data_IF_751536362385
#
_entry.id   IF_751536362385
#
_cell.length_a   1.000
_cell.length_b   1.000
_cell.length_c   1.000
_cell.angle_alpha   90.00
_cell.angle_beta   90.00
_cell.angle_gamma   90.00
#
_symmetry.space_group_name_H-M   'P 1'
#
loop_
_entity.id
_entity.type
_entity.pdbx_description
1 polymer ?
#
# COMPACT_ATOMS: atom_id res chain seq x y z
N UNK A 1 9.87 24.44 4.72
CA UNK A 1 9.17 24.07 4.18
C UNK A 1 9.01 23.12 2.71
N UNK A 2 9.21 22.16 2.99
CA UNK A 2 9.07 21.30 1.71
C UNK A 2 7.62 21.03 1.01
N UNK A 3 7.72 21.52 -0.50
CA UNK A 3 6.81 21.32 -1.30
C UNK A 3 5.65 22.54 -1.21
N UNK A 4 5.65 23.41 -0.21
CA UNK A 4 4.40 24.35 -0.72
C UNK A 4 3.18 23.81 -0.48
N UNK A 5 3.11 22.57 0.39
CA UNK A 5 1.39 22.33 0.33
C UNK A 5 1.12 22.66 1.76
N UNK A 6 -0.52 23.00 1.48
CA UNK A 6 -1.43 23.12 2.98
C UNK A 6 -1.08 21.68 3.69
N UNK A 7 -0.19 21.90 5.03
CA UNK A 7 0.12 20.99 6.06
C UNK A 7 -1.62 20.58 6.69
N UNK A 8 -2.36 21.15 6.61
CA UNK A 8 -3.64 21.02 7.44
C UNK A 8 -4.59 19.56 6.23
N UNK A 9 -4.56 19.99 5.17
CA UNK A 9 -5.30 19.73 4.12
C UNK A 9 -3.90 18.32 3.63
N UNK A 10 -3.06 18.27 4.03
CA UNK A 10 -2.08 17.06 4.04
C UNK A 10 -2.58 15.94 4.65
N UNK A 11 -1.88 16.64 6.05
CA UNK A 11 -2.63 15.47 6.88
C UNK A 11 -4.55 15.17 6.88
N UNK A 12 -5.39 15.57 7.05
CA UNK A 12 -6.34 15.59 6.55
C UNK A 12 -7.00 14.42 5.61
N UNK A 13 -6.07 14.55 4.20
CA UNK A 13 -6.48 13.87 3.14
C UNK A 13 -5.00 13.17 2.60
N UNK A 14 -4.16 12.66 3.33
CA UNK A 14 -3.01 11.62 2.77
C UNK A 14 -3.56 10.07 2.82
N UNK A 15 -3.41 9.68 1.72
CA UNK A 15 -3.68 8.24 2.07
C UNK A 15 -2.28 7.29 2.36
N UNK A 16 -2.39 5.99 3.45
CA UNK A 16 -0.81 5.72 3.42
C UNK A 16 -0.56 6.09 4.88
N UNK A 17 -0.91 6.93 5.58
CA UNK A 17 -0.21 7.80 6.55
C UNK A 17 0.41 6.36 7.65
N UNK A 18 1.69 6.58 7.53
CA UNK A 18 2.66 5.30 9.14
C UNK A 18 2.08 5.71 10.35
N UNK A 19 1.37 7.31 10.26
CA UNK A 19 1.45 7.68 11.80
C UNK A 19 0.62 6.69 12.56
N UNK A 20 0.09 5.72 12.70
CA UNK A 20 -0.81 4.83 12.80
C UNK A 20 -0.10 3.63 13.60
N UNK A 21 1.00 3.25 12.70
CA UNK A 21 1.18 1.89 12.30
C UNK A 21 1.87 1.05 13.98
N UNK A 22 2.51 2.02 14.46
CA UNK A 22 2.95 1.87 15.59
C UNK A 22 2.17 1.90 16.87
N UNK A 23 1.46 2.76 17.12
CA UNK A 23 0.72 3.21 18.60
C UNK A 23 -0.51 2.15 18.49
N UNK A 24 -1.49 1.99 17.22
CA UNK A 24 -2.32 1.08 16.74
C UNK A 24 -2.24 0.18 15.93
N UNK A 25 -1.44 -1.03 15.97
CA UNK A 25 -0.90 -1.64 14.59
C UNK A 25 -2.78 -1.91 13.95
N UNK A 26 -2.90 -2.44 14.46
CA UNK A 26 -4.03 -3.14 13.94
C UNK A 26 -5.16 -2.17 13.17
N UNK A 27 -5.79 -0.84 14.22
CA UNK A 27 -5.97 0.56 13.77
C UNK A 27 -5.64 0.59 12.15
N UNK A 28 -4.50 0.75 12.59
CA UNK A 28 -3.12 1.00 11.40
C UNK A 28 -3.18 0.19 10.24
N UNK A 29 -3.28 -0.92 10.26
CA UNK A 29 -3.42 -1.68 9.39
C UNK A 29 -4.88 -1.67 8.49
N UNK A 30 -5.67 -1.74 9.55
CA UNK A 30 -7.78 -1.36 8.92
C UNK A 30 -7.83 -0.41 7.83
N UNK A 31 -7.12 0.68 8.32
CA UNK A 31 -7.27 2.00 7.94
C UNK A 31 -6.34 1.94 6.99
N UNK A 32 -5.50 1.48 6.38
CA UNK A 32 -4.38 1.79 5.33
C UNK A 32 -5.17 0.25 4.18
N UNK A 33 -5.98 -0.96 4.53
CA UNK A 33 -6.90 -1.65 3.88
C UNK A 33 -7.79 -0.67 3.56
N UNK A 34 -8.49 0.06 3.82
CA UNK A 34 -9.87 0.85 3.58
C UNK A 34 -9.10 2.57 2.53
N UNK A 35 -8.09 2.53 2.67
CA UNK A 35 -7.42 3.20 1.92
C UNK A 35 -6.88 3.14 0.41
N UNK A 36 -6.26 1.44 0.88
CA UNK A 36 -5.97 1.06 -0.58
C UNK A 36 -7.16 0.72 -1.57
N UNK A 37 -8.29 0.40 -0.48
CA UNK A 37 -9.76 0.14 -1.36
C UNK A 37 -10.12 1.43 -1.93
N UNK A 38 -10.05 3.07 -1.46
CA UNK A 38 -10.23 4.13 -2.00
C UNK A 38 -9.89 3.89 -3.22
N UNK A 39 -8.34 4.32 -3.15
CA UNK A 39 -6.99 4.06 -3.93
C UNK A 39 -7.53 3.23 -5.60
N UNK A 40 -8.05 2.06 -5.15
CA UNK A 40 -8.56 1.13 -6.60
C UNK A 40 -9.21 1.68 -6.64
N UNK A 41 -10.70 2.02 -6.33
CA UNK A 41 -12.06 2.56 -6.75
C UNK A 41 -12.05 4.02 -7.92
N UNK A 42 -10.79 4.62 -7.19
CA UNK A 42 -10.27 5.95 -8.16
C UNK A 42 -10.16 5.72 -8.97
N UNK A 43 -8.76 4.68 -9.00
CA UNK A 43 -8.41 4.03 -10.28
C UNK A 43 -8.98 3.36 -11.51
N UNK A 44 -10.15 2.56 -10.89
CA UNK A 44 -11.13 1.99 -11.48
C UNK A 44 -12.77 3.04 -12.58
N UNK A 45 -12.52 4.06 -11.56
CA UNK A 45 -12.99 4.96 -12.69
C UNK A 45 -12.72 5.75 -13.69
N UNK A 46 -11.45 5.86 -13.81
CA UNK A 46 -10.59 6.81 -14.33
C UNK A 46 -9.98 5.94 -15.64
N UNK A 47 -9.65 4.78 -15.44
CA UNK A 47 -9.41 4.02 -16.17
C UNK A 47 -10.62 3.72 -17.54
N UNK A 48 -9.89 3.39 -18.53
CA UNK A 48 -10.86 3.03 -19.56
C UNK A 48 -11.00 1.39 -19.53
N UNK A 49 -11.82 0.55 -20.08
CA UNK A 49 -12.11 -0.96 -20.19
C UNK A 49 -10.17 -1.41 -20.72
N UNK A 50 -9.81 -2.27 -20.33
CA UNK A 50 -8.37 -2.52 -20.46
C UNK A 50 -6.95 -1.87 -20.68
N UNK A 51 -7.51 -0.67 -19.92
CA UNK A 51 -6.35 0.50 -19.08
C UNK A 51 -5.50 -0.44 -18.18
N UNK A 52 -4.48 0.16 -17.72
CA UNK A 52 -3.33 -0.24 -17.10
C UNK A 52 -2.70 1.25 -15.84
N UNK A 53 -2.77 0.68 -14.94
CA UNK A 53 -2.37 1.78 -13.69
C UNK A 53 -0.83 0.90 -13.27
N UNK A 54 0.61 0.82 -12.93
CA UNK A 54 1.91 0.88 -12.23
C UNK A 54 1.52 1.43 -11.04
N UNK A 55 1.47 0.27 -9.91
CA UNK A 55 1.53 0.47 -8.84
C UNK A 55 2.86 0.47 -8.16
N UNK A 56 3.41 1.61 -7.56
CA UNK A 56 4.75 1.31 -6.54
C UNK A 56 5.25 1.29 -5.11
N UNK A 57 4.81 0.17 -4.73
CA UNK A 57 4.20 0.17 -3.46
C UNK A 57 5.87 -0.80 -2.41
N UNK A 58 6.54 -0.52 -1.66
CA UNK A 58 7.12 -1.70 -0.54
C UNK A 58 6.18 -2.49 1.06
N UNK A 59 6.12 -3.34 1.12
CA UNK A 59 5.88 -3.95 2.18
C UNK A 59 6.37 -3.05 3.42
N UNK A 60 5.21 -3.32 4.18
CA UNK A 60 5.16 -2.65 5.59
C UNK A 60 5.80 -3.24 7.10
N UNK A 61 5.27 -2.57 7.82
CA UNK A 61 5.24 -3.24 9.46
C UNK A 61 4.33 -2.38 10.32
N UNK A 62 3.38 -3.54 10.52
CA UNK A 62 2.76 -2.56 11.87
C UNK A 62 2.78 -2.88 13.18
N UNK A 63 4.03 -2.40 13.95
CA UNK A 63 4.29 -2.67 15.16
C UNK A 63 5.20 -3.94 14.58
N UNK A 64 4.97 -5.16 15.28
CA UNK A 64 5.78 -6.14 14.55
C UNK A 64 5.07 -7.39 13.36
N UNK A 65 3.80 -7.07 13.24
CA UNK A 65 3.33 -7.37 12.26
C UNK A 65 3.51 -7.41 10.61
N UNK A 66 3.76 -8.25 9.77
CA UNK A 66 4.05 -7.62 8.28
C UNK A 66 2.87 -7.08 7.60
N UNK A 67 2.94 -6.32 6.87
CA UNK A 67 2.49 -5.73 5.77
C UNK A 67 2.74 -6.26 4.46
N UNK A 68 2.04 -6.98 3.73
CA UNK A 68 2.35 -7.65 2.70
C UNK A 68 1.79 -6.85 1.65
N UNK A 69 2.63 -5.64 0.94
CA UNK A 69 2.19 -5.04 -0.14
C UNK A 69 1.60 -5.74 -1.23
N UNK A 70 1.79 -6.28 -1.92
CA UNK A 70 1.30 -6.88 -3.18
C UNK A 70 -0.08 -7.83 -2.89
N UNK A 71 0.06 -8.25 -1.98
CA UNK A 71 -1.16 -9.26 -1.11
C UNK A 71 -2.25 -8.17 -0.89
N UNK A 72 -1.87 -7.25 -0.03
CA UNK A 72 -3.38 -6.04 0.02
C UNK A 72 -3.21 -5.30 -0.81
N UNK A 73 -2.84 -5.48 -1.98
CA UNK A 73 -3.55 -4.60 -3.10
C UNK A 73 -3.80 -5.59 -4.15
N UNK A 74 -3.88 -6.49 -4.17
CA UNK A 74 -4.65 -7.51 -4.38
C UNK A 74 -5.85 -7.69 -3.92
N UNK A 75 -5.93 -7.91 -2.63
CA UNK A 75 -7.11 -7.74 -2.32
C UNK A 75 -8.31 -6.62 -2.30
N UNK A 76 -7.67 -4.89 -1.87
CA UNK A 76 -7.97 -4.43 -2.08
C UNK A 76 -8.67 -3.88 -3.93
N UNK A 77 -8.11 -4.36 -4.79
CA UNK A 77 -8.25 -4.69 -5.93
C UNK A 77 -9.44 -5.32 -6.74
N UNK A 78 -10.08 -6.43 -5.73
CA UNK A 78 -10.97 -7.45 -5.78
C UNK A 78 -11.76 -6.55 -5.64
N UNK A 79 -12.02 -5.75 -4.32
CA UNK A 79 -13.24 -4.80 -4.56
C UNK A 79 -13.17 -3.75 -5.50
N UNK A 80 -12.71 -3.87 -6.01
CA UNK A 80 -13.17 -2.52 -7.56
C UNK A 80 -12.68 -3.27 -8.79
N UNK A 81 -13.31 -2.36 -9.74
CA UNK A 81 -13.34 -3.08 -11.38
C UNK A 81 -12.01 -3.13 -11.72
N UNK A 82 -11.11 -4.13 -10.85
CA UNK A 82 -9.19 -4.10 -11.38
C UNK A 82 -9.52 -5.55 -11.32
N UNK A 83 -8.08 -5.79 -11.98
CA UNK A 83 -7.28 -7.10 -11.59
C UNK A 83 -5.62 -6.89 -11.81
N UNK A 84 -4.78 -7.79 -10.72
CA UNK A 84 -3.26 -7.72 -11.21
C UNK A 84 -3.18 -8.80 -12.20
N UNK A 85 -2.52 -7.78 -13.16
CA UNK A 85 -1.93 -8.37 -14.67
C UNK A 85 -0.89 -9.04 -14.28
N UNK A 86 0.30 -8.27 -13.95
CA UNK A 86 1.63 -8.15 -13.92
C UNK A 86 2.08 -8.18 -12.07
N UNK A 87 3.18 -8.39 -11.58
CA UNK A 87 4.19 -7.78 -10.46
C UNK A 87 5.45 -8.22 -10.50
N UNK A 88 6.33 -7.51 -10.48
CA UNK A 88 8.21 -7.58 -10.35
C UNK A 88 7.84 -7.29 -8.60
N UNK A 89 8.80 -7.72 -8.25
CA UNK A 89 9.39 -7.88 -6.91
C UNK A 89 10.77 -7.89 -6.37
N UNK A 90 11.18 -6.71 -5.81
CA UNK A 90 13.28 -6.88 -5.26
C UNK A 90 12.95 -7.12 -3.80
N UNK A 91 13.70 -7.58 -3.54
CA UNK A 91 14.53 -8.09 -2.02
C UNK A 91 14.91 -6.41 -1.03
N UNK A 92 14.23 -6.13 -0.46
CA UNK A 92 14.71 -5.09 -0.09
C UNK A 92 15.76 -4.98 1.89
N UNK A 93 16.80 -4.06 2.09
CA UNK A 93 17.17 -4.55 3.47
C UNK A 93 16.26 -3.90 4.78
N UNK A 94 16.32 -4.58 5.63
CA UNK A 94 15.64 -4.05 6.67
C UNK A 94 16.58 -3.30 7.73
N UNK A 95 16.28 -2.36 8.21
CA UNK A 95 17.41 -1.50 9.32
C UNK A 95 16.43 -1.43 10.85
N UNK A 96 15.52 -1.46 11.05
CA UNK A 96 14.94 -1.69 12.22
C UNK A 96 14.79 -2.90 12.75
N UNK A 97 14.59 -2.19 14.41
CA UNK A 97 14.19 -4.37 15.13
C UNK A 97 12.63 -4.37 14.16
N UNK A 98 11.91 -3.53 14.76
CA UNK A 98 10.36 -3.91 14.32
C UNK A 98 10.17 -4.48 13.17
N UNK A 99 10.91 -4.05 11.65
CA UNK A 99 10.70 -4.82 10.68
C UNK A 99 11.58 -5.89 10.33
N UNK A 100 12.51 -6.19 11.63
CA UNK A 100 13.54 -7.24 11.36
C UNK A 100 12.96 -8.72 11.68
N UNK A 101 12.08 -8.19 13.11
CA UNK A 101 10.72 -9.31 13.78
C UNK A 101 9.89 -9.77 12.47
N UNK A 102 8.96 -8.45 11.89
CA UNK A 102 8.03 -8.51 11.54
C UNK A 102 8.38 -9.48 10.17
N UNK A 103 9.73 -9.59 9.70
CA UNK A 103 9.96 -10.42 8.23
C UNK A 103 11.24 -11.14 8.72
N UNK A 104 10.70 -11.87 9.42
CA UNK A 104 11.88 -13.28 10.33
C UNK A 104 11.35 -14.04 9.41
N UNK A 105 9.99 -14.56 8.95
CA UNK A 105 9.49 -15.43 8.09
C UNK A 105 10.04 -15.58 7.03
N UNK A 106 9.88 -14.41 5.91
CA UNK A 106 9.61 -13.58 4.60
C UNK A 106 10.02 -12.28 4.54
N UNK A 107 11.14 -12.18 3.41
CA UNK A 107 11.89 -11.34 3.77
C UNK A 107 11.15 -9.78 2.57
N UNK A 108 11.34 -8.58 3.54
CA UNK A 108 10.76 -7.43 2.83
C UNK A 108 11.06 -7.05 1.61
N UNK A 109 9.64 -6.87 0.73
CA UNK A 109 9.99 -6.31 -0.62
C UNK A 109 9.36 -4.79 -1.01
N UNK A 110 9.97 -4.11 -2.20
CA UNK A 110 9.26 -3.76 -2.54
C UNK A 110 8.67 -4.24 -4.43
N UNK A 111 8.04 -3.46 -4.56
CA UNK A 111 7.26 -3.93 -5.89
C UNK A 111 6.33 -3.34 -6.82
N UNK A 112 6.78 -3.47 -8.36
CA UNK A 112 5.87 -3.31 -9.05
C UNK A 112 4.13 -3.64 -9.47
N UNK A 113 3.47 -3.44 -9.32
CA UNK A 113 2.30 -3.81 -9.35
C UNK A 113 1.18 -3.51 -10.35
N UNK A 114 1.11 -4.28 -11.79
CA UNK A 114 0.35 -3.51 -12.83
C UNK A 114 -1.25 -4.09 -12.65
N UNK A 115 -1.99 -3.52 -12.22
CA UNK A 115 -3.92 -3.58 -12.41
C UNK A 115 -4.30 -2.96 -13.54
N UNK A 116 -5.18 -3.69 -14.00
CA UNK A 116 -5.81 -3.62 -15.61
C UNK A 116 -7.67 -3.44 -15.16
N UNK A 117 -8.08 -2.70 -15.22
CA UNK A 117 -9.58 -2.42 -15.67
C UNK A 117 -10.04 -3.67 -16.32
N UNK A 118 -11.57 -4.01 -15.85
CA UNK A 118 -12.22 -5.84 -16.31
C UNK A 118 -12.56 -5.24 -17.88
#
# INVERSE_FOLDING_TARGET
MWLHLDDKRMIEREVGAARWFKDEPEMGMFRFGRELGLMCRALARVLKKGGRAAVVMADGAAGVEPMYADEMLADAAKGADLKVVARASQVRAVFDDDSMEAFAKRPKREHVVVLGKR
#
